data_IF_856086748200
#
_entry.id   IF_856086748200
#
_cell.length_a   1.000
_cell.length_b   1.000
_cell.length_c   1.000
_cell.angle_alpha   90.00
_cell.angle_beta   90.00
_cell.angle_gamma   90.00
#
_symmetry.space_group_name_H-M   'P 1'
#
loop_
_entity.id
_entity.type
_entity.pdbx_description
1 polymer ?
#
# COMPACT_ATOMS: atom_id res chain seq x y z
N UNK A 1 1.12 21.38 4.01
CA UNK A 1 0.44 19.90 4.65
C UNK A 1 0.41 18.74 3.62
N UNK A 2 1.21 17.70 3.49
CA UNK A 2 1.43 16.39 2.89
C UNK A 2 -0.35 15.55 2.85
N UNK A 3 -0.45 15.97 1.65
CA UNK A 3 -2.31 15.98 1.19
C UNK A 3 -2.97 14.55 1.06
N UNK A 4 -1.60 13.43 0.18
CA UNK A 4 -1.99 12.33 0.01
C UNK A 4 -1.62 11.18 1.56
N UNK A 5 -2.76 10.47 1.20
CA UNK A 5 -3.18 9.37 2.58
C UNK A 5 -2.53 7.77 1.71
N UNK A 6 -2.18 7.19 2.29
CA UNK A 6 -1.94 5.94 1.71
C UNK A 6 -3.45 5.37 2.21
N UNK A 7 -3.78 4.92 0.78
CA UNK A 7 -5.08 4.25 0.15
C UNK A 7 -4.88 3.02 0.58
N UNK A 8 -5.70 1.97 1.45
CA UNK A 8 -5.68 0.83 1.70
C UNK A 8 -7.20 -0.11 1.94
N UNK A 9 -6.91 -1.19 0.39
CA UNK A 9 -8.06 -1.79 0.50
C UNK A 9 -7.56 -3.42 0.68
N UNK A 10 -8.80 -4.03 1.30
CA UNK A 10 -8.95 -5.49 1.57
C UNK A 10 -9.62 -5.79 0.34
N UNK A 11 -8.75 -6.83 -0.38
CA UNK A 11 -9.14 -7.85 -1.44
C UNK A 11 -9.25 -9.16 -0.78
N UNK A 12 -9.96 -10.67 -1.19
CA UNK A 12 -10.14 -11.72 -0.18
C UNK A 12 -8.83 -12.30 -0.09
N UNK A 13 -7.09 -12.36 -0.19
CA UNK A 13 -6.45 -12.62 0.24
C UNK A 13 -5.02 -11.81 -0.01
N UNK A 14 -5.35 -10.15 -0.04
CA UNK A 14 -4.57 -9.29 -0.14
C UNK A 14 -4.67 -8.02 0.31
N UNK A 15 -3.80 -7.51 0.57
CA UNK A 15 -4.11 -6.07 0.76
C UNK A 15 -3.59 -5.01 -0.19
N UNK A 16 -4.50 -4.09 -0.86
CA UNK A 16 -3.76 -3.38 -2.18
C UNK A 16 -3.64 -2.31 -1.66
N UNK A 17 -2.59 -1.26 -1.75
CA UNK A 17 -1.64 0.02 -1.05
C UNK A 17 -1.50 0.85 -2.16
N UNK A 18 -1.72 2.13 -2.21
CA UNK A 18 -1.67 3.31 -3.27
C UNK A 18 -0.86 3.96 -2.67
N UNK A 19 0.60 4.21 -2.52
CA UNK A 19 1.49 4.62 -2.26
C UNK A 19 1.81 6.21 -2.96
N UNK A 20 1.50 7.00 -2.14
CA UNK A 20 1.55 8.17 -2.72
C UNK A 20 2.73 8.81 -3.05
N UNK A 21 2.72 9.79 -3.70
CA UNK A 21 4.31 10.38 -4.42
C UNK A 21 4.77 11.06 -3.35
N UNK A 22 6.16 11.54 -3.29
CA UNK A 22 6.65 12.55 -2.32
C UNK A 22 6.29 13.89 -2.99
N UNK A 23 5.75 14.40 -3.90
CA UNK A 23 5.38 15.68 -4.29
C UNK A 23 4.05 16.05 -4.06
N UNK A 24 3.37 14.84 -3.65
CA UNK A 24 2.08 15.71 -3.70
C UNK A 24 1.05 15.49 -4.76
N UNK A 25 1.16 14.45 -5.26
CA UNK A 25 0.46 14.20 -6.67
C UNK A 25 0.26 12.85 -7.54
N UNK A 26 -0.78 12.85 -6.67
CA UNK A 26 -1.63 11.22 -6.90
C UNK A 26 -0.05 10.03 -6.16
N UNK A 27 0.01 8.82 -6.88
CA UNK A 27 0.15 7.31 -6.41
C UNK A 27 1.46 6.93 -7.27
N UNK A 28 2.37 6.46 -6.66
CA UNK A 28 3.01 5.56 -7.38
C UNK A 28 2.78 4.61 -8.37
N UNK A 29 3.35 4.47 -9.59
CA UNK A 29 3.01 3.64 -10.93
C UNK A 29 3.88 2.56 -10.17
N UNK A 30 4.74 2.68 -9.58
CA UNK A 30 5.74 1.17 -9.34
C UNK A 30 6.29 1.15 -7.95
N UNK A 31 5.14 1.16 -7.02
CA UNK A 31 5.68 1.25 -5.92
C UNK A 31 6.75 0.45 -5.39
N UNK A 32 7.21 -0.68 -5.83
CA UNK A 32 8.14 -1.48 -5.18
C UNK A 32 9.71 -0.93 -5.88
N UNK A 33 9.40 -0.93 -7.41
CA UNK A 33 10.51 -0.49 -8.20
C UNK A 33 11.14 -1.94 -8.49
N UNK A 34 11.93 -1.97 -9.75
CA UNK A 34 12.86 -2.97 -10.82
C UNK A 34 14.26 -3.35 -9.33
N UNK A 35 14.64 -2.62 -8.34
CA UNK A 35 15.85 -2.87 -7.40
C UNK A 35 15.09 -3.03 -6.21
N UNK A 36 14.91 -3.98 -5.12
CA UNK A 36 14.84 -3.98 -3.97
C UNK A 36 14.94 -2.73 -3.31
N UNK A 37 13.74 -1.98 -2.92
CA UNK A 37 13.73 -0.51 -2.22
C UNK A 37 13.50 -1.16 -0.61
N UNK A 38 13.82 0.57 -0.07
CA UNK A 38 13.81 0.36 1.28
C UNK A 38 12.12 -0.02 1.86
N UNK A 39 10.97 -0.06 0.94
CA UNK A 39 10.04 -0.49 1.20
C UNK A 39 9.59 -2.08 1.02
N UNK A 40 10.18 -2.90 0.10
CA UNK A 40 9.98 -4.14 0.14
C UNK A 40 10.98 -4.32 1.15
N UNK A 41 12.52 -3.90 1.43
CA UNK A 41 13.19 -4.24 2.79
C UNK A 41 12.21 -4.13 4.00
N UNK A 42 10.94 -2.96 3.93
CA UNK A 42 10.73 -3.30 5.44
C UNK A 42 9.62 -4.12 5.18
N UNK A 43 8.51 -4.35 4.20
CA UNK A 43 8.27 -5.52 3.96
C UNK A 43 8.40 -7.19 4.44
N UNK A 44 9.85 -7.25 3.92
CA UNK A 44 10.40 -8.41 4.45
C UNK A 44 10.78 -8.73 5.89
N UNK A 45 11.32 -7.75 6.41
CA UNK A 45 11.90 -7.57 7.81
C UNK A 45 10.91 -7.29 8.63
N UNK A 46 9.69 -7.02 8.52
CA UNK A 46 8.73 -7.02 9.38
C UNK A 46 7.52 -7.45 9.21
N UNK A 47 6.95 -8.10 7.75
CA UNK A 47 5.56 -8.34 8.01
C UNK A 47 5.47 -10.33 7.64
N UNK A 48 6.78 -10.54 7.19
CA UNK A 48 6.59 -11.94 6.83
C UNK A 48 5.73 -12.60 5.62
N UNK A 49 5.66 -11.47 5.09
CA UNK A 49 4.11 -11.57 3.96
C UNK A 49 5.46 -11.07 2.61
N UNK A 50 4.45 -11.94 1.52
CA UNK A 50 5.39 -11.48 -0.30
C UNK A 50 4.51 -10.13 -0.37
N UNK A 51 5.41 -9.38 -0.99
CA UNK A 51 4.98 -7.91 -1.45
C UNK A 51 5.17 -7.80 -2.90
N UNK A 52 4.53 -7.16 -3.93
CA UNK A 52 4.87 -7.11 -5.46
C UNK A 52 3.76 -5.66 -5.56
N UNK A 53 4.72 -5.08 -6.69
CA UNK A 53 4.03 -3.17 -6.81
C UNK A 53 4.32 -2.81 -8.12
N UNK A 54 4.33 -3.86 -9.53
CA UNK A 54 4.43 -3.09 -10.42
C UNK A 54 3.21 -2.46 -11.70
N UNK A 55 2.23 -3.12 -11.02
CA UNK A 55 1.05 -1.96 -11.31
C UNK A 55 0.09 -0.77 -10.83
N UNK A 56 0.75 -0.49 -10.20
CA UNK A 56 0.17 1.07 -9.63
C UNK A 56 -0.13 0.80 -8.06
N UNK A 57 0.01 -0.33 -7.93
CA UNK A 57 -0.45 -0.10 -6.29
C UNK A 57 0.53 -1.65 -5.96
N UNK A 58 0.42 -1.32 -4.53
CA UNK A 58 1.65 -2.19 -3.93
C UNK A 58 0.54 -3.03 -3.23
N UNK A 59 0.81 -4.82 -3.81
CA UNK A 59 0.10 -6.02 -3.52
C UNK A 59 1.17 -6.52 -1.49
N UNK A 60 0.04 -6.76 -0.57
CA UNK A 60 0.60 -7.37 0.50
C UNK A 60 0.11 -8.44 0.25
N UNK A 61 0.49 -9.85 0.16
CA UNK A 61 -0.11 -10.95 0.15
C UNK A 61 -0.17 -12.13 1.15
N UNK A 62 -1.12 -11.76 2.19
CA UNK A 62 -1.56 -11.97 3.52
C UNK A 62 -1.52 -13.64 3.67
N UNK A 63 -2.65 -14.06 2.55
CA UNK A 63 -3.15 -15.03 2.42
C UNK A 63 -4.53 -14.88 2.91
N UNK A 64 -5.15 -16.00 3.30
CA UNK A 64 -6.76 -15.43 3.80
C UNK A 64 -6.89 -14.27 4.95
N UNK A 65 -7.78 -13.56 4.81
CA UNK A 65 -8.11 -12.39 5.93
C UNK A 65 -8.77 -12.59 7.17
N UNK A 66 -8.11 -13.11 7.95
CA UNK A 66 -9.15 -13.05 9.15
C UNK A 66 -9.21 -12.38 9.99
N UNK A 67 -8.27 -11.16 10.37
CA UNK A 67 -8.11 -10.07 11.30
C UNK A 67 -7.43 -9.14 10.51
N UNK A 68 -8.88 -8.25 10.36
CA UNK A 68 -8.49 -6.65 9.38
C UNK A 68 -7.35 -5.53 10.57
N UNK A 69 -8.24 -5.54 11.66
CA UNK A 69 -7.33 -4.68 12.80
C UNK A 69 -5.81 -4.90 13.05
N UNK A 70 -5.66 -6.46 13.29
CA UNK A 70 -4.34 -7.30 13.28
C UNK A 70 -3.26 -6.63 11.78
N UNK A 71 -4.16 -7.01 10.72
CA UNK A 71 -3.34 -6.38 9.64
C UNK A 71 -3.15 -4.50 9.29
N UNK A 72 -3.88 -4.03 10.16
CA UNK A 72 -3.87 -2.51 9.55
C UNK A 72 -2.93 -2.18 10.50
N UNK A 73 -2.98 -2.82 12.34
CA UNK A 73 -1.84 -2.64 12.82
C UNK A 73 -0.31 -2.78 12.59
N UNK A 74 -0.57 -4.18 11.89
CA UNK A 74 1.18 -5.02 11.61
C UNK A 74 1.32 -4.58 10.28
N UNK A 75 0.46 -4.01 9.22
CA UNK A 75 1.19 -3.97 8.01
C UNK A 75 0.82 -2.43 7.30
N UNK A 76 -0.32 -1.98 7.77
CA UNK A 76 -0.92 -0.52 6.94
C UNK A 76 -0.35 0.39 7.65
N UNK A 77 -0.55 0.30 9.34
CA UNK A 77 0.07 1.84 10.13
C UNK A 77 1.54 1.18 10.00
N UNK A 78 2.67 0.64 9.68
CA UNK A 78 4.08 0.71 9.55
C UNK A 78 4.57 1.26 8.10
N UNK A 79 3.49 1.39 6.81
CA UNK A 79 4.18 1.49 5.40
C UNK A 79 3.43 2.96 5.67
N UNK A 80 2.46 3.64 6.29
CA UNK A 80 2.00 4.79 6.40
C UNK A 80 3.33 5.76 6.75
N UNK A 81 3.35 5.09 8.21
CA UNK A 81 4.72 5.69 9.17
C UNK A 81 6.02 5.72 8.22
N UNK A 82 6.22 4.66 7.33
CA UNK A 82 7.28 4.48 6.22
C UNK A 82 7.49 5.59 5.27
N UNK A 83 5.91 5.88 4.81
CA UNK A 83 6.16 7.41 3.75
C UNK A 83 5.69 8.50 4.09
N UNK A 84 5.61 8.68 5.98
CA UNK A 84 5.46 9.60 6.42
C UNK A 84 4.18 10.32 6.10
N UNK A 85 3.20 9.91 6.45
CA UNK A 85 1.93 10.45 5.99
C UNK A 85 0.95 9.39 6.77
N UNK A 86 -0.46 9.57 6.94
CA UNK A 86 -1.54 8.53 7.26
C UNK A 86 -2.48 7.78 6.47
N UNK A 87 -3.00 7.16 6.60
CA UNK A 87 -3.54 6.28 5.47
C UNK A 87 -5.21 5.81 6.05
N UNK A 88 -6.14 5.57 4.99
CA UNK A 88 -7.57 5.46 5.07
C UNK A 88 -7.45 4.19 4.12
N UNK A 89 -8.80 3.37 4.82
CA UNK A 89 -9.00 1.71 4.33
C UNK A 89 -10.10 2.93 3.58
N UNK A 90 -10.29 2.15 2.57
CA UNK A 90 -11.28 2.37 1.67
C UNK A 90 -12.24 1.09 0.71
N UNK A 91 -13.23 1.43 0.31
CA UNK A 91 -13.83 0.41 -0.96
C UNK A 91 -12.93 0.50 -2.02
N UNK A 92 -13.48 -0.42 -2.95
CA UNK A 92 -12.95 -0.85 -4.06
C UNK A 92 -13.12 -0.02 -5.23
N UNK A 93 -14.22 1.06 -4.94
CA UNK A 93 -14.75 2.13 -5.65
C UNK A 93 -13.64 3.28 -6.19
N UNK A 94 -13.43 3.47 -4.67
CA UNK A 94 -12.43 5.04 -4.01
C UNK A 94 -10.84 4.68 -4.71
N UNK A 95 -10.57 3.27 -4.36
CA UNK A 95 -9.32 2.65 -4.60
C UNK A 95 -9.49 2.99 -6.09
N UNK A 96 -9.89 2.32 -7.06
CA UNK A 96 -9.67 2.17 -8.22
C UNK A 96 -9.58 3.81 -8.91
N UNK A 97 -10.98 4.53 -8.20
CA UNK A 97 -10.51 6.11 -8.50
C UNK A 97 -9.51 6.68 -8.61
N UNK A 98 -8.78 6.04 -7.99
CA UNK A 98 -7.60 7.10 -7.33
C UNK A 98 -5.90 6.61 -7.71
N UNK A 99 -6.72 5.30 -8.51
CA UNK A 99 -5.07 3.95 -9.29
C UNK A 99 -4.67 4.90 -10.26
N UNK A 100 -3.13 5.26 -10.25
CA UNK A 100 -2.52 5.95 -11.34
C UNK A 100 -2.12 5.12 -12.79
N UNK A 101 -2.77 3.90 -13.13
CA UNK A 101 -3.17 3.58 -14.71
C UNK A 101 -4.77 3.82 -14.51
N UNK A 102 -5.31 4.36 -14.04
CA UNK A 102 -6.66 4.79 -14.51
C UNK A 102 -6.47 6.12 -15.40
N UNK A 103 -7.18 6.02 -16.62
CA UNK A 103 -7.31 7.40 -17.72
C UNK A 103 -7.93 8.42 -17.15
#
# INVERSE_FOLDING_TARGET
>A
MKTHLVLAHFWDESILLLIPKKNDKGYLKQPVGGHRNALCKLCEETFFYDVSGFDGHLVVHTGRIFDREKLIETVIKPIASYCGTDFKVVDENIFWSNHPNVS
#
